data_IF_180057395511
#
_entry.id   IF_180057395511
#
_cell.length_a   1.000
_cell.length_b   1.000
_cell.length_c   1.000
_cell.angle_alpha   90.00
_cell.angle_beta   90.00
_cell.angle_gamma   90.00
#
_symmetry.space_group_name_H-M   'P 1'
#
loop_
_entity.id
_entity.type
_entity.pdbx_description
1 polymer ?
#
# COMPACT_ATOMS: atom_id res chain seq x y z
N UNK A 1 13.42 6.37 8.74
CA UNK A 1 13.39 4.28 8.99
C UNK A 1 12.02 4.04 9.10
N UNK A 2 11.02 4.01 8.06
CA UNK A 2 9.70 3.07 8.37
C UNK A 2 9.79 1.95 7.75
N UNK A 3 8.51 1.24 8.12
CA UNK A 3 8.14 0.24 7.92
C UNK A 3 6.38 0.81 6.59
N UNK A 4 6.67 0.45 5.69
CA UNK A 4 5.68 1.13 4.88
C UNK A 4 4.71 0.47 4.13
N UNK A 5 3.35 0.08 4.43
CA UNK A 5 2.35 -0.52 3.51
C UNK A 5 2.33 -0.12 2.45
N UNK A 6 2.05 -0.81 1.28
CA UNK A 6 1.34 -0.22 -0.16
C UNK A 6 0.19 -0.31 -0.37
N UNK A 7 -0.93 0.57 -0.41
CA UNK A 7 -2.61 0.32 -0.38
C UNK A 7 -2.68 0.76 -2.28
N UNK A 8 -3.57 0.11 -2.73
CA UNK A 8 -4.07 1.13 -3.63
C UNK A 8 -5.16 0.31 -4.88
N UNK A 9 -5.25 0.30 -5.91
CA UNK A 9 -6.01 -0.89 -6.57
C UNK A 9 -5.43 -1.62 -7.46
N UNK A 10 -6.23 -2.44 -7.15
CA UNK A 10 -5.55 -3.50 -7.92
C UNK A 10 -6.56 -4.88 -9.42
N UNK A 11 -7.78 -5.01 -8.52
CA UNK A 11 -8.93 -5.62 -8.80
C UNK A 11 -8.85 -4.53 -10.48
N UNK A 12 -9.75 -5.74 -11.12
CA UNK A 12 -9.85 -4.87 -12.38
C UNK A 12 -8.69 -4.03 -13.69
N UNK A 13 -7.62 -4.08 -12.94
CA UNK A 13 -6.16 -2.93 -13.98
C UNK A 13 -5.26 -3.96 -14.62
N UNK A 14 -4.97 -3.91 -15.64
CA UNK A 14 -3.91 -5.12 -16.55
C UNK A 14 -2.80 -5.34 -15.26
N UNK A 15 -2.67 -6.63 -15.33
CA UNK A 15 -1.85 -7.11 -14.59
C UNK A 15 -1.90 -7.27 -12.83
N UNK A 16 -3.01 -6.61 -12.54
CA UNK A 16 -3.14 -6.07 -11.20
C UNK A 16 -2.46 -5.00 -10.68
N UNK A 17 -2.20 -3.65 -12.05
CA UNK A 17 -1.63 -3.01 -11.12
C UNK A 17 0.01 -2.68 -10.64
N UNK A 18 0.46 -4.07 -11.07
CA UNK A 18 1.49 -4.95 -10.12
C UNK A 18 2.99 -3.77 -10.55
N UNK A 19 2.72 -3.26 -11.59
CA UNK A 19 4.11 -2.36 -11.84
C UNK A 19 4.59 -1.39 -10.97
N UNK A 20 3.34 -0.87 -11.19
CA UNK A 20 2.74 0.87 -9.75
C UNK A 20 3.08 0.25 -8.55
N UNK A 21 3.13 -1.12 -8.26
CA UNK A 21 3.35 -1.11 -6.53
C UNK A 21 4.81 -1.58 -7.01
N UNK A 22 5.50 -1.74 -7.73
CA UNK A 22 6.45 -2.30 -7.63
C UNK A 22 7.57 -1.23 -8.01
N UNK A 23 7.09 0.46 -8.59
CA UNK A 23 8.07 1.11 -8.85
C UNK A 23 8.03 1.83 -7.68
N UNK A 24 6.95 2.02 -7.07
CA UNK A 24 6.53 2.41 -5.73
C UNK A 24 7.53 1.55 -4.56
N UNK A 25 7.81 0.67 -4.47
CA UNK A 25 8.34 -0.13 -3.47
C UNK A 25 9.84 0.52 -3.66
N UNK A 26 9.93 -0.03 -4.56
CA UNK A 26 11.31 0.30 -5.41
C UNK A 26 12.07 2.23 -4.83
N UNK A 27 11.13 3.07 -5.20
CA UNK A 27 11.34 4.41 -4.58
C UNK A 27 11.11 4.56 -3.30
N UNK A 28 10.37 3.69 -2.21
CA UNK A 28 10.97 3.77 -1.00
C UNK A 28 11.60 3.42 -0.69
N UNK A 29 11.79 1.84 -1.11
CA UNK A 29 13.00 1.17 -0.48
C UNK A 29 14.42 2.49 -0.31
N UNK A 30 14.48 2.91 -2.21
CA UNK A 30 15.96 3.94 -2.45
C UNK A 30 15.65 4.84 -1.25
N UNK A 31 14.66 5.19 -0.93
CA UNK A 31 14.46 6.62 0.39
C UNK A 31 14.60 5.75 1.57
N UNK A 32 15.49 4.32 2.00
CA UNK A 32 15.55 3.56 3.21
C UNK A 32 14.59 3.86 4.08
N UNK A 33 13.42 2.82 3.62
CA UNK A 33 12.84 2.86 3.66
C UNK A 33 12.32 0.96 4.29
N UNK A 34 11.43 0.45 4.52
CA UNK A 34 11.56 -1.07 4.34
C UNK A 34 9.78 -1.10 3.92
N UNK A 35 9.49 -2.36 2.94
CA UNK A 35 8.12 -2.04 1.85
C UNK A 35 7.49 -3.08 2.08
N UNK A 36 6.44 -3.15 2.58
CA UNK A 36 5.51 -4.30 2.73
C UNK A 36 4.73 -4.14 1.48
N UNK A 37 4.66 -4.72 0.19
CA UNK A 37 4.02 -4.74 -0.82
C UNK A 37 2.61 -6.08 -1.08
N UNK A 38 1.48 -5.90 -0.56
CA UNK A 38 0.44 -6.90 -1.31
C UNK A 38 0.61 -7.61 -2.77
N UNK A 39 1.42 -6.75 -3.50
CA UNK A 39 1.46 -7.20 -5.00
C UNK A 39 2.24 -8.01 -5.70
N UNK A 40 2.88 -8.72 -4.39
CA UNK A 40 4.11 -9.60 -4.33
C UNK A 40 3.07 -10.91 -3.97
N UNK A 41 2.08 -11.51 -3.37
CA UNK A 41 1.29 -12.12 -3.36
C UNK A 41 1.05 -13.08 -4.29
N UNK A 42 1.28 -14.18 -4.13
CA UNK A 42 0.72 -15.30 -5.24
C UNK A 42 -0.33 -15.00 -5.63
N UNK A 43 -0.76 -15.32 -7.00
CA UNK A 43 -1.82 -15.23 -7.94
C UNK A 43 -2.76 -16.40 -7.26
N UNK A 44 -4.65 -16.40 -7.77
CA UNK A 44 -4.95 -17.96 -7.36
C UNK A 44 -5.55 -17.80 -6.02
N UNK A 45 -5.13 -16.76 -4.60
CA UNK A 45 -6.27 -16.62 -3.87
C UNK A 45 -7.44 -15.97 -3.87
N UNK A 46 -8.53 -16.48 -2.81
CA UNK A 46 -9.63 -15.51 -2.39
C UNK A 46 -9.24 -14.21 -2.54
N UNK A 47 -10.11 -13.59 -2.80
CA UNK A 47 -10.24 -11.63 -2.44
C UNK A 47 -9.83 -11.70 -0.99
N UNK A 48 -10.88 -12.82 -0.13
CA UNK A 48 -10.73 -12.48 1.42
C UNK A 48 -9.60 -12.58 2.23
N UNK A 49 -8.97 -13.08 1.71
CA UNK A 49 -7.65 -14.18 1.87
C UNK A 49 -6.40 -13.35 1.58
N UNK A 50 -6.80 -12.27 0.14
CA UNK A 50 -5.73 -11.46 0.03
C UNK A 50 -6.23 -10.09 1.08
N UNK A 51 -6.97 -9.79 1.56
CA UNK A 51 -7.38 -8.52 2.50
C UNK A 51 -6.94 -9.13 3.92
N UNK A 52 -7.18 -10.01 4.14
CA UNK A 52 -6.73 -10.88 5.73
C UNK A 52 -4.87 -10.90 5.54
N UNK A 53 -4.73 -11.00 4.91
CA UNK A 53 -3.17 -11.00 4.37
C UNK A 53 -2.29 -9.79 4.69
N UNK A 54 -3.03 -8.75 3.91
CA UNK A 54 -2.77 -7.19 3.79
C UNK A 54 -3.36 -6.42 5.39
N UNK A 55 -4.19 -6.89 5.28
CA UNK A 55 -4.33 -6.28 7.44
C UNK A 55 -3.30 -6.93 8.44
N UNK A 56 -2.85 -7.96 7.82
CA UNK A 56 -1.63 -8.47 8.75
C UNK A 56 -0.60 -7.60 8.39
N UNK A 57 -0.21 -7.55 7.49
CA UNK A 57 0.69 -6.76 6.82
C UNK A 57 0.91 -5.38 7.43
N UNK A 58 -0.38 -4.75 7.22
CA UNK A 58 -0.26 -3.35 7.59
C UNK A 58 -0.60 -3.01 9.09
N UNK A 59 -0.58 -3.97 9.66
CA UNK A 59 -0.85 -3.40 11.20
C UNK A 59 0.73 -3.67 11.71
N UNK A 60 1.78 -4.36 10.96
CA UNK A 60 3.12 -4.80 11.49
C UNK A 60 3.69 -3.51 10.77
N UNK A 61 3.01 -2.27 9.99
CA UNK A 61 3.61 -1.07 9.53
C UNK A 61 3.45 -0.15 10.47
N UNK A 62 4.37 1.41 10.44
CA UNK A 62 4.22 2.47 10.89
C UNK A 62 3.84 3.28 9.82
N UNK A 63 3.42 3.31 8.67
CA UNK A 63 2.78 4.02 7.60
C UNK A 63 2.41 3.17 6.38
N UNK A 64 0.79 3.64 6.50
CA UNK A 64 0.12 3.37 5.00
C UNK A 64 0.83 4.67 3.88
N UNK A 65 1.00 4.20 2.63
CA UNK A 65 1.61 4.60 1.40
C UNK A 65 0.07 4.49 0.11
N UNK A 66 -0.40 5.23 0.09
CA UNK A 66 -1.91 5.17 -0.49
C UNK A 66 -1.24 6.09 -1.78
N UNK A 67 -1.71 4.69 -3.43
CA UNK A 67 -1.38 4.99 -4.12
C UNK A 67 -2.43 5.98 -5.43
N UNK A 68 -2.56 6.20 -6.16
CA UNK A 68 -4.13 6.99 -7.14
C UNK A 68 -4.45 6.36 -7.31
N UNK A 69 -5.94 7.04 -7.08
CA UNK A 69 -7.35 5.86 -7.24
C UNK A 69 -7.74 5.28 -6.28
N UNK A 70 -6.79 4.80 -5.03
CA UNK A 70 -7.03 4.17 -3.93
C UNK A 70 -8.55 4.66 -3.38
N UNK A 71 -8.91 5.42 -3.09
CA UNK A 71 -10.69 5.94 -2.78
C UNK A 71 -11.61 5.16 -3.61
N UNK A 72 -10.92 4.60 -4.57
CA UNK A 72 -12.03 4.06 -5.98
C UNK A 72 -11.57 2.36 -5.60
N UNK A 73 -10.61 1.64 -4.47
CA UNK A 73 -10.72 0.54 -4.07
C UNK A 73 -11.08 0.04 -2.81
N UNK A 74 -11.76 -0.62 -3.16
CA UNK A 74 -12.38 -1.46 -1.90
C UNK A 74 -11.94 -1.51 -0.89
N UNK A 75 -10.87 -2.22 -1.25
CA UNK A 75 -9.88 -3.11 -0.08
C UNK A 75 -8.81 -1.87 0.04
N UNK A 76 -8.62 -0.78 -0.44
CA UNK A 76 -7.43 0.28 -0.26
C UNK A 76 -8.10 1.58 0.79
N UNK A 77 -8.94 1.46 0.60
CA UNK A 77 -10.40 1.93 1.29
C UNK A 77 -10.55 1.51 2.99
N UNK A 78 -10.45 -0.07 2.54
CA UNK A 78 -10.24 -0.67 4.07
C UNK A 78 -9.18 -0.60 4.71
N UNK A 79 -8.23 -1.06 4.28
CA UNK A 79 -7.05 -0.54 4.68
C UNK A 79 -6.61 0.95 5.59
N UNK A 80 -6.96 1.66 4.62
CA UNK A 80 -7.51 3.01 5.15
C UNK A 80 -7.78 3.30 6.60
N UNK A 81 -8.74 3.11 6.24
CA UNK A 81 -10.25 3.16 7.39
C UNK A 81 -9.22 2.80 8.66
N UNK A 82 -8.56 0.93 8.71
CA UNK A 82 -7.68 0.80 9.78
C UNK A 82 -6.44 1.34 9.98
N UNK A 83 -5.83 1.47 8.86
CA UNK A 83 -4.80 2.39 9.13
C UNK A 83 -5.07 3.85 10.16
N UNK A 84 -5.90 4.30 10.40
CA UNK A 84 -6.65 5.80 10.63
C UNK A 84 -6.91 5.30 11.99
N UNK A 85 -7.41 3.91 11.89
CA UNK A 85 -7.67 3.30 13.52
C UNK A 85 -6.79 3.38 14.53
N UNK A 86 -5.68 2.54 13.63
CA UNK A 86 -4.67 2.09 14.81
C UNK A 86 -3.31 3.30 14.90
N UNK A 87 -3.35 5.01 14.33
CA UNK A 87 -2.59 5.67 14.30
C UNK A 87 -1.63 5.78 13.68
N UNK A 88 -1.26 4.99 12.23
CA UNK A 88 -0.60 5.27 11.39
C UNK A 88 -0.33 6.88 10.94
N UNK A 89 0.83 6.37 10.38
CA UNK A 89 0.81 7.60 8.86
C UNK A 89 0.45 7.29 7.87
N UNK A 90 -0.35 8.59 6.95
CA UNK A 90 -0.57 8.07 5.94
C UNK A 90 -0.24 9.13 5.16
N UNK A 91 0.30 8.76 3.96
CA UNK A 91 0.75 9.21 3.00
C UNK A 91 0.09 8.84 1.36
N UNK A 92 0.52 9.41 0.34
CA UNK A 92 0.23 9.36 -0.89
C UNK A 92 1.23 10.43 -1.63
N UNK A 93 1.34 10.06 -3.05
CA UNK A 93 2.59 10.51 -4.05
C UNK A 93 2.60 12.02 -3.85
N UNK A 94 1.58 12.92 -3.46
CA UNK A 94 1.11 14.45 -3.56
C UNK A 94 1.87 14.66 -2.11
N UNK A 95 1.59 14.19 -1.26
CA UNK A 95 2.60 14.46 0.34
C UNK A 95 3.33 14.19 0.49
N UNK A 96 4.01 13.16 -0.36
CA UNK A 96 5.86 13.45 -0.17
C UNK A 96 6.42 14.02 -1.51
N UNK A 97 5.96 14.07 -2.61
CA UNK A 97 6.43 15.39 -2.79
C UNK A 97 7.03 17.23 -2.35
N UNK A 98 6.23 17.40 -1.25
CA UNK A 98 6.53 18.35 -0.46
C UNK A 98 7.50 18.07 0.27
N UNK A 99 8.59 16.88 0.44
CA UNK A 99 9.38 17.29 1.21
C UNK A 99 10.74 17.01 0.98
N UNK A 100 10.76 17.18 -0.51
CA UNK A 100 12.37 18.27 -1.29
C UNK A 100 12.66 19.57 -1.32
N UNK A 101 12.46 20.24 -0.14
CA UNK A 101 12.87 21.69 -0.46
C UNK A 101 14.07 21.86 0.83
#
# INVERSE_FOLDING_TARGET
>A
MSVIYIAGPMTGKPNFNRKKFIETATHLWAEGHTVLNPAMLPDGLAYEHYMDIGFAMLRGADEIYLLDGWQHSAGATAEHVLAKKLGLNISTPESRKGGAS
#
